data_IF_931286023301
#
_entry.id   IF_931286023301
#
_cell.length_a   1.000
_cell.length_b   1.000
_cell.length_c   1.000
_cell.angle_alpha   90.00
_cell.angle_beta   90.00
_cell.angle_gamma   90.00
#
_symmetry.space_group_name_H-M   'P 1'
#
loop_
_entity.id
_entity.type
_entity.pdbx_description
1 polymer ?
#
# COMPACT_ATOMS: atom_id res chain seq x y z
N UNK A 1 -2.32 8.84 -8.89
CA UNK A 1 -2.17 8.69 -7.55
C UNK A 1 -1.85 9.54 -6.71
N UNK A 2 -0.84 10.32 -5.53
CA UNK A 2 -0.56 11.10 -5.10
C UNK A 2 1.17 10.42 -5.25
N UNK A 3 1.88 11.50 -5.56
CA UNK A 3 3.33 11.39 -5.03
C UNK A 3 3.63 10.26 -3.14
N UNK A 4 4.61 9.27 -3.29
CA UNK A 4 4.68 8.59 -2.08
C UNK A 4 6.22 9.84 -1.70
N UNK A 5 6.21 9.83 -0.30
CA UNK A 5 6.71 10.86 0.26
C UNK A 5 7.98 10.36 1.19
N UNK A 6 8.81 11.37 1.72
CA UNK A 6 9.64 10.68 2.64
C UNK A 6 9.45 10.94 4.07
N UNK A 7 8.06 11.81 4.68
CA UNK A 7 7.40 11.54 5.54
C UNK A 7 6.62 10.16 6.00
N UNK A 8 5.86 9.07 4.91
CA UNK A 8 5.45 8.18 4.54
C UNK A 8 6.42 7.30 4.36
N UNK A 9 7.74 7.05 4.06
CA UNK A 9 9.09 6.75 4.82
C UNK A 9 9.54 6.80 6.06
N UNK A 10 9.61 7.48 7.08
CA UNK A 10 9.79 7.63 8.19
C UNK A 10 8.78 6.92 9.24
N UNK A 11 7.00 6.69 8.38
CA UNK A 11 6.43 6.03 9.54
C UNK A 11 6.41 4.49 9.57
N UNK A 12 7.35 4.23 8.69
CA UNK A 12 7.62 2.40 8.17
C UNK A 12 8.86 2.86 9.79
N UNK A 13 10.22 3.17 9.84
CA UNK A 13 11.27 3.23 10.23
C UNK A 13 10.95 3.29 11.91
N UNK A 14 9.67 4.14 11.91
CA UNK A 14 9.37 4.22 13.46
C UNK A 14 8.66 3.49 13.82
N UNK A 15 7.57 2.05 12.99
CA UNK A 15 7.31 1.03 13.35
C UNK A 15 7.99 -0.51 13.38
N UNK A 16 9.16 0.00 12.76
CA UNK A 16 9.77 -1.30 13.02
C UNK A 16 10.91 -0.98 14.27
N UNK A 17 11.14 0.30 15.16
CA UNK A 17 11.79 1.02 16.22
C UNK A 17 10.79 0.52 17.34
N UNK A 18 9.43 0.84 17.14
CA UNK A 18 8.21 0.40 18.33
C UNK A 18 7.92 -0.57 18.59
N UNK A 19 7.98 -1.72 17.27
CA UNK A 19 7.62 -3.20 17.18
C UNK A 19 8.55 -3.84 17.56
N UNK A 20 8.82 -4.24 15.91
CA UNK A 20 10.53 -4.73 15.73
C UNK A 20 10.20 -4.74 14.45
N UNK A 21 11.33 -5.46 13.51
CA UNK A 21 11.88 -5.01 12.04
C UNK A 21 10.67 -6.25 11.58
N UNK A 22 10.67 -7.44 11.85
CA UNK A 22 9.78 -8.08 11.76
C UNK A 22 7.91 -7.44 10.85
N UNK A 23 7.68 -6.44 11.68
CA UNK A 23 6.33 -5.76 11.46
C UNK A 23 6.28 -5.39 9.88
N UNK A 24 7.05 -5.12 9.26
CA UNK A 24 7.38 -5.19 7.39
C UNK A 24 6.21 -6.66 7.06
N UNK A 25 6.80 -7.98 7.70
CA UNK A 25 5.74 -9.17 7.29
C UNK A 25 4.78 -9.38 7.35
N UNK A 26 4.28 -7.92 8.28
CA UNK A 26 2.41 -8.44 8.11
C UNK A 26 1.83 -6.53 8.01
N UNK A 27 2.49 -6.15 7.37
CA UNK A 27 2.01 -5.13 6.61
C UNK A 27 1.37 -5.13 5.33
N UNK A 28 0.34 -4.28 5.01
CA UNK A 28 -0.02 -4.24 3.90
C UNK A 28 -0.39 -2.76 3.38
N UNK A 29 0.51 -2.28 2.46
CA UNK A 29 0.31 -1.16 1.78
C UNK A 29 -1.28 -0.85 0.82
N UNK A 30 -1.55 0.42 1.68
CA UNK A 30 -3.36 0.52 1.24
C UNK A 30 -3.31 1.65 0.45
N UNK A 31 -3.80 1.74 -0.90
CA UNK A 31 -3.64 2.98 -1.52
C UNK A 31 -4.88 3.08 -1.82
N UNK A 32 -5.07 4.84 -1.60
CA UNK A 32 -6.30 4.85 -2.04
C UNK A 32 -6.56 6.03 -2.99
N UNK A 33 -7.92 6.38 -3.38
CA UNK A 33 -8.33 6.84 -4.65
C UNK A 33 -8.08 5.97 -5.95
N UNK A 34 -7.70 4.94 -5.77
CA UNK A 34 -8.14 3.98 -6.88
C UNK A 34 -8.62 4.30 -8.16
N UNK A 35 -10.10 4.95 -8.07
CA UNK A 35 -10.46 5.90 -9.09
C UNK A 35 -9.81 6.48 -9.78
N UNK A 36 -8.88 7.18 -9.37
CA UNK A 36 -7.67 8.14 -9.94
C UNK A 36 -6.21 7.12 -10.94
N UNK A 37 -6.39 6.20 -10.89
CA UNK A 37 -5.80 5.29 -11.73
C UNK A 37 -5.63 5.34 -13.18
N UNK A 38 -6.92 5.53 -13.70
CA UNK A 38 -7.77 5.63 -14.86
C UNK A 38 -7.08 4.48 -15.57
N UNK A 39 -6.45 4.95 -16.62
CA UNK A 39 -6.07 3.53 -17.56
C UNK A 39 -4.45 2.89 -16.83
N UNK A 40 -4.11 3.24 -15.97
CA UNK A 40 -3.06 2.99 -15.54
C UNK A 40 -3.22 1.79 -14.22
N UNK A 41 -2.31 0.78 -14.65
CA UNK A 41 -2.22 -0.05 -13.45
C UNK A 41 -1.31 0.32 -11.77
N UNK A 42 -2.57 -0.43 -10.94
CA UNK A 42 -1.54 -0.22 -9.55
C UNK A 42 0.45 -0.23 -9.76
N UNK A 43 0.19 -1.19 -10.30
CA UNK A 43 1.74 -1.82 -10.53
C UNK A 43 2.71 -0.95 -11.46
N UNK A 44 2.03 -0.33 -12.96
CA UNK A 44 2.72 0.42 -12.99
C UNK A 44 2.87 1.54 -12.39
N UNK A 45 1.69 2.18 -11.57
CA UNK A 45 1.95 3.74 -10.66
C UNK A 45 3.16 3.26 -9.64
N UNK A 46 3.61 2.04 -9.07
CA UNK A 46 4.67 1.60 -8.26
C UNK A 46 5.62 1.50 -8.76
N UNK A 47 5.93 1.03 -10.38
CA UNK A 47 7.05 0.79 -10.82
C UNK A 47 7.65 2.60 -11.25
N UNK A 48 7.01 3.54 -11.13
CA UNK A 48 7.63 4.76 -11.18
C UNK A 48 8.27 5.13 -10.28
N UNK A 49 8.41 4.43 -8.78
CA UNK A 49 9.20 5.39 -7.70
C UNK A 49 9.87 4.02 -6.79
N UNK A 50 11.13 3.94 -6.82
CA UNK A 50 12.19 3.09 -6.63
C UNK A 50 11.93 3.40 -5.15
N UNK A 51 11.11 4.06 -4.49
CA UNK A 51 11.24 4.01 -3.12
C UNK A 51 9.97 3.28 -2.37
N UNK A 52 8.71 3.63 -3.45
CA UNK A 52 8.13 2.69 -3.24
C UNK A 52 7.74 1.03 -3.72
N UNK A 53 8.83 0.82 -4.35
CA UNK A 53 8.90 -0.58 -4.65
C UNK A 53 9.93 -1.32 -3.60
N UNK A 54 11.43 -0.35 -3.19
CA UNK A 54 11.85 -1.10 -1.70
C UNK A 54 10.82 -1.14 -0.62
N UNK A 55 10.03 -0.43 -0.22
CA UNK A 55 8.82 -0.62 1.05
C UNK A 55 8.06 -1.91 0.39
N UNK A 56 7.33 -2.03 -0.79
CA UNK A 56 6.67 -2.96 -1.04
C UNK A 56 7.55 -4.14 -1.29
N UNK A 57 8.25 -4.03 -1.42
CA UNK A 57 9.23 -5.56 -1.62
C UNK A 57 9.50 -5.79 0.49
N UNK A 58 9.91 -4.77 1.13
CA UNK A 58 9.90 -5.31 2.62
C UNK A 58 8.30 -5.81 3.25
N UNK A 59 7.68 -4.96 2.79
CA UNK A 59 6.16 -5.45 3.38
C UNK A 59 5.68 -7.15 2.11
N UNK A 60 6.49 -7.42 1.80
CA UNK A 60 6.29 -9.21 1.02
C UNK A 60 5.61 -8.94 -0.18
N UNK A 61 5.23 -7.92 -0.82
CA UNK A 61 4.54 -7.61 -1.94
C UNK A 61 2.95 -7.04 -1.60
N UNK A 62 2.48 -7.30 -0.30
CA UNK A 62 1.58 -7.05 -0.19
C UNK A 62 1.09 -5.47 -0.24
N UNK A 63 -0.10 -5.26 -1.20
CA UNK A 63 -0.95 -3.62 -1.13
C UNK A 63 -2.15 -4.57 -1.50
N UNK A 64 -3.01 -3.10 -1.27
CA UNK A 64 -4.50 -3.27 -1.78
C UNK A 64 -5.01 -2.07 -2.19
N UNK A 65 -6.08 -1.99 -3.12
CA UNK A 65 -6.25 -0.47 -3.62
C UNK A 65 -7.82 -0.19 -3.21
N UNK A 66 -7.95 0.75 -2.97
CA UNK A 66 -9.33 1.34 -2.33
C UNK A 66 -9.71 2.52 -3.18
N UNK A 67 -11.48 2.28 -3.83
CA UNK A 67 -11.95 3.36 -4.60
C UNK A 67 -12.55 3.94 -3.31
N UNK A 68 -12.30 4.76 -2.56
CA UNK A 68 -13.31 5.52 -0.86
C UNK A 68 -14.88 5.99 -1.51
N UNK A 69 -14.59 6.83 -3.24
CA UNK A 69 -16.00 7.20 -3.66
C UNK A 69 -16.79 6.16 -4.05
N UNK A 70 -16.49 4.71 -4.07
CA UNK A 70 -17.66 3.88 -4.32
C UNK A 70 -17.79 2.94 -3.02
N UNK A 71 -18.68 3.80 -2.39
CA UNK A 71 -18.90 3.51 -0.87
C UNK A 71 -20.52 2.04 -0.58
N UNK A 72 -20.47 1.57 -1.74
CA UNK A 72 -21.61 0.27 -1.94
C UNK A 72 -20.40 -0.92 -2.12
N UNK A 73 -19.07 -0.30 -2.94
CA UNK A 73 -18.38 -1.75 -2.89
C UNK A 73 -17.47 -2.29 -1.76
N UNK A 74 -18.67 -2.95 -1.36
CA UNK A 74 -17.67 -3.91 0.19
C UNK A 74 -16.64 -4.58 -0.67
N UNK A 75 -16.88 -5.31 -1.64
CA UNK A 75 -16.17 -6.10 -2.28
C UNK A 75 -14.72 -5.91 -1.51
N UNK A 76 -14.41 -4.67 -1.70
CA UNK A 76 -12.78 -4.53 -1.66
C UNK A 76 -12.06 -4.61 0.08
N UNK A 77 -13.33 -4.77 0.53
CA UNK A 77 -13.56 -4.83 2.46
C UNK A 77 -12.96 -6.06 2.44
N UNK A 78 -13.34 -6.57 1.84
CA UNK A 78 -13.37 -8.18 1.88
C UNK A 78 -12.08 -8.83 1.47
N UNK A 79 -11.51 -7.80 0.18
CA UNK A 79 -10.13 -8.89 -0.62
C UNK A 79 -9.13 -7.92 0.64
N UNK A 80 -8.94 -6.90 1.46
CA UNK A 80 -8.36 -6.12 2.54
C UNK A 80 -8.02 -7.78 3.34
N UNK A 81 -9.03 -8.20 3.84
CA UNK A 81 -8.78 -8.87 4.62
C UNK A 81 -8.24 -10.41 4.32
N UNK A 82 -8.31 -10.78 2.71
CA UNK A 82 -7.45 -11.88 2.30
C UNK A 82 -6.86 -11.46 1.34
N UNK A 83 -6.28 -10.12 2.00
CA UNK A 83 -4.82 -9.96 0.77
C UNK A 83 -3.72 -10.89 2.21
N UNK A 84 -3.11 -11.67 1.38
CA UNK A 84 -2.79 -12.84 1.75
C UNK A 84 -1.38 -12.25 3.16
N UNK A 85 -1.52 -12.52 4.44
CA UNK A 85 -1.16 -12.64 5.40
C UNK A 85 0.25 -13.58 5.61
#
# INVERSE_FOLDING_TARGET
LGRFTQQEKRVMETLQELLSKSVDQFTVLLFTHGDRLEDQTIEEFISEDTNLQELLRKCGGRYHVFNNKDMRDTQQVWELFNTNL
#
